data_IF_602341260207
#
_entry.id   IF_602341260207
#
_cell.length_a   1.000
_cell.length_b   1.000
_cell.length_c   1.000
_cell.angle_alpha   90.00
_cell.angle_beta   90.00
_cell.angle_gamma   90.00
#
_symmetry.space_group_name_H-M   'P 1'
#
loop_
_entity.id
_entity.type
_entity.pdbx_description
1 polymer ?
#
# COMPACT_ATOMS: atom_id res chain seq x y z
N UNK A 1 -5.45 5.05 36.33
CA UNK A 1 -4.94 4.74 35.42
C UNK A 1 -5.64 4.40 33.63
N UNK A 2 -5.26 4.63 32.82
CA UNK A 2 -5.88 4.77 31.02
C UNK A 2 -6.40 3.31 31.08
N UNK A 3 -7.38 2.75 31.21
CA UNK A 3 -8.07 1.57 30.66
C UNK A 3 -7.81 1.54 29.35
N UNK A 4 -6.92 0.22 29.22
CA UNK A 4 -6.42 -0.35 27.79
C UNK A 4 -8.28 -0.50 27.21
N UNK A 5 -8.00 0.12 26.15
CA UNK A 5 -9.33 -0.19 25.02
C UNK A 5 -9.39 -1.37 24.34
N UNK A 6 -8.06 -2.26 24.47
CA UNK A 6 -8.31 -3.41 24.17
C UNK A 6 -9.20 -4.35 24.46
N UNK A 7 -9.75 -4.25 24.15
CA UNK A 7 -11.72 -5.37 24.56
C UNK A 7 -11.86 -6.44 23.36
N UNK A 8 -12.32 -7.67 23.60
CA UNK A 8 -13.10 -8.42 22.76
C UNK A 8 -13.83 -7.97 21.71
N UNK A 9 -14.53 -7.15 22.30
CA UNK A 9 -16.07 -6.56 21.56
C UNK A 9 -15.26 -5.08 20.47
N UNK A 10 -14.16 -4.59 20.98
CA UNK A 10 -13.07 -3.80 20.00
C UNK A 10 -12.31 -4.61 18.90
N UNK A 11 -11.61 -6.02 19.24
CA UNK A 11 -11.22 -6.45 18.39
C UNK A 11 -11.79 -7.54 17.50
N UNK A 12 -13.48 -7.85 18.23
CA UNK A 12 -14.32 -8.43 17.10
C UNK A 12 -14.83 -7.38 16.19
N UNK A 13 -15.13 -6.36 16.51
CA UNK A 13 -15.63 -4.79 15.61
C UNK A 13 -14.42 -4.62 14.40
N UNK A 14 -13.19 -4.93 14.73
CA UNK A 14 -12.32 -4.51 13.73
C UNK A 14 -12.32 -5.73 12.70
N UNK A 15 -12.29 -6.94 13.12
CA UNK A 15 -11.53 -8.15 12.36
C UNK A 15 -13.29 -7.83 11.22
N UNK A 16 -14.94 -8.03 11.80
CA UNK A 16 -15.63 -7.70 11.30
C UNK A 16 -15.72 -6.94 9.87
N UNK A 17 -15.71 -5.62 10.53
CA UNK A 17 -15.16 -4.66 9.48
C UNK A 17 -14.03 -4.89 8.33
N UNK A 18 -12.96 -5.77 8.53
CA UNK A 18 -11.81 -5.28 7.69
C UNK A 18 -12.04 -6.74 7.03
N UNK A 19 -13.06 -7.83 7.73
CA UNK A 19 -13.30 -8.84 6.38
C UNK A 19 -14.34 -8.53 5.46
N UNK A 20 -14.96 -7.38 5.79
CA UNK A 20 -15.82 -6.57 4.47
C UNK A 20 -15.19 -6.00 3.39
N UNK A 21 -13.75 -5.73 3.75
CA UNK A 21 -12.65 -4.70 3.05
C UNK A 21 -13.09 -3.34 3.41
N UNK A 22 -13.64 -3.01 4.69
CA UNK A 22 -13.31 -1.85 5.10
C UNK A 22 -11.62 -1.56 5.26
N UNK A 23 -11.34 -0.14 5.14
CA UNK A 23 -9.77 0.52 5.50
C UNK A 23 -9.56 0.50 6.94
N UNK A 24 -8.54 -0.10 7.60
CA UNK A 24 -8.09 -0.07 8.84
C UNK A 24 -8.76 1.41 9.62
N UNK A 25 -8.35 2.26 8.73
CA UNK A 25 -8.36 4.26 9.09
C UNK A 25 -10.14 3.85 9.43
N UNK A 26 -11.11 3.18 9.09
CA UNK A 26 -12.51 3.53 9.27
C UNK A 26 -12.79 2.32 9.98
N UNK A 27 -12.16 1.00 9.96
CA UNK A 27 -12.57 0.24 11.04
C UNK A 27 -11.82 1.12 12.21
N UNK A 28 -11.14 1.41 12.98
CA UNK A 28 -11.02 1.79 13.40
C UNK A 28 -11.94 3.49 14.11
N UNK A 29 -11.95 3.87 13.02
CA UNK A 29 -13.29 4.95 13.24
C UNK A 29 -14.68 4.28 14.09
N UNK A 30 -14.88 3.24 13.18
CA UNK A 30 -15.65 2.45 13.79
C UNK A 30 -15.82 1.65 15.00
N UNK A 31 -14.45 1.19 15.22
CA UNK A 31 -14.75 0.81 16.82
C UNK A 31 -14.58 2.10 18.00
N UNK A 32 -14.17 3.41 17.77
CA UNK A 32 -14.38 4.24 18.34
C UNK A 32 -12.74 4.41 19.10
N UNK A 33 -11.37 3.79 18.59
CA UNK A 33 -10.38 4.14 18.51
C UNK A 33 -9.41 4.97 17.41
N UNK A 34 -8.07 5.48 17.77
CA UNK A 34 -7.48 5.66 16.53
C UNK A 34 -6.61 4.61 16.05
N UNK A 35 -6.36 5.01 15.14
CA UNK A 35 -6.01 4.71 13.66
C UNK A 35 -4.62 3.83 14.47
N UNK A 36 -3.42 4.67 14.95
CA UNK A 36 -2.37 4.63 15.50
C UNK A 36 -2.34 3.25 16.16
N UNK A 37 -3.27 3.07 17.10
CA UNK A 37 -3.75 2.23 18.20
C UNK A 37 -3.80 0.37 17.31
N UNK A 38 -4.11 0.30 16.52
CA UNK A 38 -4.53 -0.65 15.50
C UNK A 38 -3.34 -1.17 15.11
N UNK A 39 -2.26 -0.32 14.53
CA UNK A 39 -1.09 -0.54 13.76
C UNK A 39 -0.32 -1.07 15.01
N UNK A 40 -0.04 -0.11 16.05
CA UNK A 40 0.58 -0.95 17.48
C UNK A 40 -0.16 -2.00 17.78
N UNK A 41 -1.15 -2.34 17.65
CA UNK A 41 -1.46 -4.18 18.48
C UNK A 41 -1.31 -4.80 17.25
N UNK A 42 -1.22 -4.33 16.40
CA UNK A 42 -1.05 -5.49 14.75
C UNK A 42 0.86 -5.54 15.22
N UNK A 43 1.55 -4.79 15.32
CA UNK A 43 2.70 -4.54 15.26
C UNK A 43 3.46 -5.25 16.34
N UNK A 44 2.56 -5.26 17.72
CA UNK A 44 2.87 -6.07 19.26
C UNK A 44 2.66 -7.25 18.42
N UNK A 45 1.29 -7.94 17.91
CA UNK A 45 1.19 -9.05 17.66
C UNK A 45 1.94 -10.04 16.86
N UNK A 46 2.17 -8.99 15.64
CA UNK A 46 3.53 -10.02 14.57
C UNK A 46 4.95 -10.46 15.31
N UNK A 47 5.14 -9.05 16.38
CA UNK A 47 6.68 -9.80 17.00
C UNK A 47 6.13 -10.98 18.37
N UNK A 48 4.89 -11.23 18.96
CA UNK A 48 4.87 -11.97 19.69
C UNK A 48 4.25 -13.32 19.15
N UNK A 49 5.10 -14.16 19.82
CA UNK A 49 4.82 -15.58 20.53
C UNK A 49 3.84 -16.14 20.15
N UNK A 50 2.40 -15.72 21.36
CA UNK A 50 2.10 -15.58 21.67
C UNK A 50 1.02 -14.83 22.59
N UNK A 51 -0.25 -14.82 22.70
CA UNK A 51 -0.80 -14.38 23.88
C UNK A 51 -1.96 -13.07 22.69
N UNK A 52 -3.03 -12.50 23.49
CA UNK A 52 -4.12 -11.48 23.00
C UNK A 52 -3.90 -10.67 21.95
N UNK A 53 -2.47 -10.59 21.65
CA UNK A 53 -2.56 -9.77 20.50
C UNK A 53 -1.78 -10.83 19.26
N UNK A 54 -1.21 -11.49 19.90
CA UNK A 54 -0.51 -12.14 18.77
C UNK A 54 -1.84 -13.17 18.06
N UNK A 55 -3.09 -13.12 19.03
CA UNK A 55 -4.49 -14.08 18.26
C UNK A 55 -4.92 -13.17 17.39
N UNK A 56 -5.19 -11.57 18.00
CA UNK A 56 -5.62 -10.56 17.44
C UNK A 56 -4.75 -10.71 15.75
N UNK A 57 -3.69 -10.47 15.66
CA UNK A 57 -2.78 -9.95 14.48
C UNK A 57 -3.55 -11.36 13.50
N UNK A 58 -3.61 -12.69 13.88
CA UNK A 58 -3.54 -14.10 13.16
C UNK A 58 -5.01 -13.39 12.93
N UNK A 59 -6.14 -13.36 13.09
CA UNK A 59 -7.66 -13.07 13.39
C UNK A 59 -7.82 -11.65 12.39
N UNK A 60 -6.94 -10.85 12.81
CA UNK A 60 -6.83 -9.86 11.32
C UNK A 60 -5.88 -10.52 9.82
N UNK A 61 -4.95 -10.78 9.97
CA UNK A 61 -4.58 -11.63 8.72
C UNK A 61 -5.35 -12.98 8.09
N UNK A 62 -6.43 -13.48 8.84
CA UNK A 62 -7.83 -14.24 8.24
C UNK A 62 -8.67 -13.51 7.61
N UNK A 63 -8.97 -12.60 8.62
CA UNK A 63 -10.05 -11.31 8.09
C UNK A 63 -9.17 -10.81 6.33
N UNK A 64 -8.32 -10.51 6.49
CA UNK A 64 -7.64 -10.13 4.66
C UNK A 64 -7.97 -11.25 4.04
N UNK A 65 -7.49 -12.43 4.14
CA UNK A 65 -7.60 -13.67 3.20
C UNK A 65 -9.20 -13.87 2.42
N UNK A 66 -10.40 -13.96 3.65
CA UNK A 66 -11.38 -14.42 3.71
C UNK A 66 -11.66 -12.90 2.63
N UNK A 67 -11.96 -11.64 2.52
CA UNK A 67 -11.55 -10.85 1.58
C UNK A 67 -11.54 -11.13 0.46
N UNK A 68 -10.13 -11.45 0.22
CA UNK A 68 -9.64 -11.87 -0.70
C UNK A 68 -10.04 -12.72 -1.90
N UNK A 69 -10.40 -13.99 -0.90
CA UNK A 69 -11.12 -15.37 -1.54
C UNK A 69 -12.48 -14.95 -1.94
N UNK A 70 -13.07 -14.09 -1.38
CA UNK A 70 -14.83 -14.23 -1.61
C UNK A 70 -14.47 -13.26 -2.80
N UNK A 71 -13.49 -12.39 -3.03
CA UNK A 71 -13.51 -11.39 -4.37
C UNK A 71 -12.61 -12.45 -5.39
N UNK A 72 -12.23 -13.34 -5.04
CA UNK A 72 -11.57 -14.24 -6.34
C UNK A 72 -13.03 -15.43 -6.65
N UNK A 73 -13.68 -15.57 -5.71
CA UNK A 73 -14.43 -16.34 -6.09
C UNK A 73 -15.61 -15.82 -6.83
N UNK A 74 -15.87 -14.61 -6.96
CA UNK A 74 -16.98 -13.22 -7.21
C UNK A 74 -16.37 -13.50 -9.53
N UNK A 75 -14.98 -13.30 -8.98
CA UNK A 75 -14.50 -13.22 -10.43
C UNK A 75 -14.35 -14.65 -11.35
N UNK A 76 -14.16 -15.65 -10.53
CA UNK A 76 -14.07 -16.80 -11.15
C UNK A 76 -15.70 -17.32 -11.43
N UNK A 77 -16.18 -17.20 -10.76
CA UNK A 77 -18.20 -17.21 -11.44
C UNK A 77 -18.75 -15.71 -12.45
N UNK A 78 -17.48 -15.26 -12.70
CA UNK A 78 -17.55 -14.00 -13.55
C UNK A 78 -19.00 -13.43 -13.35
N UNK A 79 -19.41 -13.08 -11.81
CA UNK A 79 -20.40 -12.03 -11.01
C UNK A 79 -20.06 -10.88 -10.77
N UNK A 80 -19.57 -9.71 -11.33
CA UNK A 80 -19.19 -8.76 -10.70
C UNK A 80 -17.77 -8.37 -11.03
N UNK A 81 -16.84 -9.59 -11.39
CA UNK A 81 -15.59 -9.52 -11.86
C UNK A 81 -15.03 -8.19 -11.78
N UNK A 82 -14.95 -7.30 -12.62
CA UNK A 82 -14.58 -5.92 -12.48
C UNK A 82 -14.44 -5.29 -11.77
N UNK A 83 -15.23 -5.19 -10.69
CA UNK A 83 -15.29 -4.66 -9.35
C UNK A 83 -14.81 -5.58 -8.60
N UNK A 84 -14.79 -6.59 -8.69
CA UNK A 84 -14.31 -7.24 -7.38
C UNK A 84 -12.42 -7.33 -7.67
N UNK A 85 -12.28 -7.54 -9.15
CA UNK A 85 -10.93 -7.49 -9.81
C UNK A 85 -10.06 -5.81 -9.33
N UNK A 86 -11.19 -4.96 -9.56
CA UNK A 86 -10.51 -3.56 -8.97
C UNK A 86 -10.53 -3.39 -7.43
N UNK A 87 -11.34 -3.91 -6.51
CA UNK A 87 -11.03 -3.77 -5.41
C UNK A 87 -10.14 -4.51 -4.76
N UNK A 88 -9.32 -5.68 -5.49
CA UNK A 88 -7.94 -6.41 -5.10
C UNK A 88 -7.10 -5.66 -5.65
N UNK A 89 -7.27 -4.79 -6.73
CA UNK A 89 -6.05 -4.15 -6.85
C UNK A 89 -5.64 -2.83 -6.13
N UNK A 90 -6.78 -2.28 -5.58
CA UNK A 90 -6.40 -1.76 -4.82
C UNK A 90 -6.19 -1.71 -3.71
N UNK A 91 -6.66 -3.19 -2.56
CA UNK A 91 -6.51 -3.64 -1.43
C UNK A 91 -5.15 -3.90 -1.84
N UNK A 92 -4.52 -4.80 -2.23
CA UNK A 92 -3.04 -5.65 -2.27
C UNK A 92 -2.49 -5.19 -3.68
N UNK A 93 -2.01 -3.90 -4.25
CA UNK A 93 -1.47 -3.84 -5.32
C UNK A 93 -0.50 -4.78 -5.62
N UNK A 94 0.69 -4.57 -4.82
CA UNK A 94 1.79 -5.32 -4.97
C UNK A 94 1.48 -7.00 -5.59
N UNK A 95 0.48 -7.87 -5.37
CA UNK A 95 -0.46 -9.04 -5.84
C UNK A 95 -0.94 -9.33 -6.97
N UNK A 96 -1.98 -8.15 -6.94
CA UNK A 96 -2.58 -7.88 -8.17
C UNK A 96 -2.83 -6.56 -8.96
N UNK A 97 -1.44 -6.05 -9.32
CA UNK A 97 -1.43 -5.15 -9.90
C UNK A 97 -1.47 -5.92 -11.76
N UNK A 98 -2.16 -4.96 -12.04
CA UNK A 98 -2.20 -5.65 -14.24
C UNK A 98 -1.23 -5.10 -14.55
N UNK A 99 -0.24 -6.52 -14.96
CA UNK A 99 1.12 -6.04 -16.12
C UNK A 99 0.93 -4.74 -17.08
N UNK A 100 -0.08 -4.17 -17.19
CA UNK A 100 0.00 -3.26 -18.22
C UNK A 100 0.64 -2.14 -17.75
N UNK A 101 0.08 -1.56 -16.76
CA UNK A 101 0.89 -0.46 -15.80
C UNK A 101 2.66 -0.42 -16.21
N UNK A 102 3.38 -1.50 -15.69
CA UNK A 102 4.33 -1.64 -16.25
C UNK A 102 5.05 -1.80 -17.70
N UNK A 103 4.46 -2.62 -18.39
CA UNK A 103 4.46 -2.36 -19.66
C UNK A 103 4.67 -0.88 -20.36
N UNK A 104 3.58 -0.01 -19.67
CA UNK A 104 3.17 0.87 -20.38
C UNK A 104 4.65 1.94 -20.24
N UNK A 105 5.03 1.75 -19.06
CA UNK A 105 5.80 2.54 -18.28
C UNK A 105 7.30 2.16 -18.91
N UNK A 106 7.45 0.71 -19.00
CA UNK A 106 8.94 0.19 -20.01
C UNK A 106 8.93 0.65 -21.26
N UNK A 107 7.86 0.82 -22.00
CA UNK A 107 7.13 0.98 -23.23
C UNK A 107 7.85 2.58 -23.56
N UNK A 108 6.99 3.59 -22.33
CA UNK A 108 6.84 5.00 -22.42
C UNK A 108 8.94 5.55 -22.35
N UNK A 109 9.67 4.40 -21.41
CA UNK A 109 10.86 4.89 -21.23
C UNK A 109 11.83 4.46 -22.08
N UNK A 110 11.52 3.55 -23.17
CA UNK A 110 12.18 2.92 -24.19
C UNK A 110 12.08 3.57 -25.34
N UNK A 111 10.93 4.25 -25.58
CA UNK A 111 10.46 5.51 -26.65
C UNK A 111 11.61 6.37 -26.29
N UNK A 112 11.44 7.03 -25.00
CA UNK A 112 11.91 8.24 -24.63
C UNK A 112 13.50 8.02 -25.09
N UNK A 113 14.02 6.92 -24.62
CA UNK A 113 15.37 6.30 -24.46
C UNK A 113 15.65 6.36 -26.48
N UNK A 114 14.86 5.81 -26.88
CA UNK A 114 15.17 5.63 -28.32
C UNK A 114 15.52 7.38 -29.25
N UNK A 115 14.10 8.21 -28.60
CA UNK A 115 14.05 9.30 -29.46
C UNK A 115 15.53 10.41 -28.99
N UNK A 116 16.15 9.95 -28.15
CA UNK A 116 17.07 10.80 -27.58
C UNK A 116 18.25 10.08 -28.37
N UNK A 117 18.30 9.14 -28.85
CA UNK A 117 19.11 8.48 -29.10
C UNK A 117 19.55 8.88 -31.09
N UNK A 118 17.90 9.01 -31.38
CA UNK A 118 18.08 8.95 -32.96
C UNK A 118 18.18 10.83 -33.15
N UNK A 119 17.86 11.52 -31.90
CA UNK A 119 18.39 12.71 -32.36
C UNK A 119 19.99 13.37 -32.35
N UNK A 120 20.14 13.84 -33.63
CA UNK A 120 21.36 14.19 -34.09
C UNK A 120 22.64 14.38 -33.06
N UNK A 121 23.66 14.42 -33.37
CA UNK A 121 24.59 14.61 -32.57
C UNK A 121 25.25 15.67 -32.03
N UNK A 122 24.69 16.61 -33.34
CA UNK A 122 24.48 18.38 -33.25
C UNK A 122 23.78 19.18 -32.54
N UNK A 123 22.51 18.32 -32.10
CA UNK A 123 22.03 18.73 -30.55
C UNK A 123 22.64 18.77 -29.25
N UNK A 124 23.21 19.60 -29.25
CA UNK A 124 24.60 20.18 -28.24
C UNK A 124 24.17 19.47 -26.95
N UNK A 125 25.54 19.07 -26.37
CA UNK A 125 25.57 19.01 -24.77
C UNK A 125 24.84 19.32 -24.04
N UNK A 126 24.53 20.90 -24.11
CA UNK A 126 23.49 21.82 -23.19
C UNK A 126 22.30 21.28 -23.27
N UNK A 127 21.58 20.58 -24.24
CA UNK A 127 20.07 20.17 -24.32
C UNK A 127 20.05 19.52 -23.52
N UNK A 128 21.18 18.28 -23.73
CA UNK A 128 21.53 16.68 -22.93
C UNK A 128 21.41 17.16 -21.29
N UNK A 129 22.24 17.90 -20.64
CA UNK A 129 22.24 18.64 -19.81
C UNK A 129 21.83 19.21 -19.00
N UNK A 130 20.77 20.53 -19.82
CA UNK A 130 19.13 20.33 -19.19
C UNK A 130 18.18 19.52 -19.24
N UNK A 131 18.15 18.30 -19.87
CA UNK A 131 16.85 17.65 -19.47
C UNK A 131 17.69 16.81 -18.09
N UNK A 132 18.77 16.20 -18.28
CA UNK A 132 19.59 15.86 -16.99
C UNK A 132 19.62 16.57 -15.79
N UNK A 133 19.51 17.84 -15.97
CA UNK A 133 19.43 18.74 -14.61
C UNK A 133 17.70 18.44 -14.24
N UNK A 134 16.76 18.57 -15.18
CA UNK A 134 15.39 18.56 -15.13
C UNK A 134 14.66 16.76 -14.26
N UNK A 135 15.47 15.90 -14.74
CA UNK A 135 15.61 14.58 -14.38
C UNK A 135 15.79 14.78 -13.04
N UNK A 136 17.04 15.22 -13.12
CA UNK A 136 17.91 14.82 -11.64
C UNK A 136 17.42 15.63 -10.26
N UNK A 137 17.04 16.73 -10.50
CA UNK A 137 16.42 17.52 -9.66
C UNK A 137 14.86 16.12 -8.64
N UNK A 138 14.69 15.56 -9.47
CA UNK A 138 13.52 15.06 -8.39
C UNK A 138 13.74 13.90 -7.25
N UNK A 139 15.11 13.32 -7.21
CA UNK A 139 15.95 12.44 -6.45
C UNK A 139 16.31 13.49 -5.46
N UNK A 140 16.64 14.93 -5.76
CA UNK A 140 17.35 15.71 -4.85
C UNK A 140 16.34 16.16 -3.25
N UNK A 141 14.74 16.10 -3.60
CA UNK A 141 14.00 16.53 -2.65
C UNK A 141 13.65 15.69 -1.29
N UNK A 142 13.70 14.37 -1.49
CA UNK A 142 13.41 13.20 -0.65
C UNK A 142 14.44 13.00 0.60
N UNK A 143 15.55 13.40 0.52
CA UNK A 143 16.21 13.41 1.64
C UNK A 143 16.92 14.55 2.88
N UNK A 144 16.53 15.62 2.57
CA UNK A 144 16.44 16.94 3.73
C UNK A 144 14.82 16.48 4.78
N UNK A 145 15.41 15.68 5.83
CA UNK A 145 14.59 15.68 6.80
C UNK A 145 14.75 14.79 7.54
N UNK A 146 16.18 15.02 8.49
CA UNK A 146 16.70 14.61 9.54
C UNK A 146 18.30 15.34 10.23
N UNK A 147 17.38 16.57 10.93
CA UNK A 147 18.61 16.61 11.90
C UNK A 147 18.36 16.85 13.57
N UNK A 148 18.99 15.91 14.14
CA UNK A 148 19.18 16.05 15.31
C UNK A 148 19.13 17.24 15.87
N UNK A 149 18.56 17.72 16.82
CA UNK A 149 18.95 19.31 17.43
C UNK A 149 19.41 18.46 18.94
N UNK A 150 20.93 18.62 18.97
CA UNK A 150 21.12 18.76 20.12
C UNK A 150 21.36 20.04 21.10
N UNK A 151 20.42 20.00 22.12
CA UNK A 151 21.01 21.12 23.23
C UNK A 151 19.67 20.83 24.22
#
# INVERSE_FOLDING_TARGET
>A
MARTKFTEEVCQCLIDNYSKGMPLKYCADAAGINRKTIYDWMKKGEKAKSGKYHQFYKDMQKAKSKFISHHLQKIGENKSWMSSQYLLQVTDPDEFVVAEKQKIESETKATIQAEVDMTDPRIQANDLAMLKELIGDKDADNSRGDKPTTE
#
